data_IF_742047948503
#
_entry.id   IF_742047948503
#
_cell.length_a   1.000
_cell.length_b   1.000
_cell.length_c   1.000
_cell.angle_alpha   90.00
_cell.angle_beta   90.00
_cell.angle_gamma   90.00
#
_symmetry.space_group_name_H-M   'P 1'
#
loop_
_entity.id
_entity.type
_entity.pdbx_description
1 polymer ?
#
# COMPACT_ATOMS: atom_id res chain seq x y z
N UNK A 1 6.78 -3.48 9.72
CA UNK A 1 5.97 -3.20 7.94
C UNK A 1 6.30 -4.19 6.85
N UNK A 2 7.56 -3.35 6.72
CA UNK A 2 7.86 -4.31 5.14
C UNK A 2 8.53 -5.57 5.31
N UNK A 3 8.80 -6.63 6.56
CA UNK A 3 9.56 -7.56 6.53
C UNK A 3 8.17 -8.74 6.45
N UNK A 4 6.80 -8.12 6.56
CA UNK A 4 5.93 -8.85 6.96
C UNK A 4 5.51 -9.39 5.18
N UNK A 5 5.08 -8.21 4.60
CA UNK A 5 5.08 -8.13 3.35
C UNK A 5 6.16 -9.34 2.42
N UNK A 6 7.50 -9.37 2.96
CA UNK A 6 8.24 -10.14 2.37
C UNK A 6 8.14 -11.58 2.66
N UNK A 7 7.47 -12.51 3.24
CA UNK A 7 7.31 -13.70 3.90
C UNK A 7 6.30 -14.23 2.80
N UNK A 8 5.01 -13.47 3.19
CA UNK A 8 3.91 -13.82 1.74
C UNK A 8 4.27 -13.88 0.13
N UNK A 9 5.58 -12.74 0.06
CA UNK A 9 6.01 -12.75 -1.76
C UNK A 9 6.97 -14.09 -1.61
N UNK A 10 7.69 -14.30 -0.86
CA UNK A 10 8.35 -15.43 -0.98
C UNK A 10 7.47 -17.20 -0.79
N UNK A 11 6.33 -16.84 -0.52
CA UNK A 11 5.31 -18.32 -0.57
C UNK A 11 4.88 -18.58 -1.62
N UNK A 12 4.65 -17.28 -2.40
CA UNK A 12 3.66 -16.59 -3.28
C UNK A 12 4.79 -17.52 -4.27
N UNK A 13 5.85 -16.88 -4.51
CA UNK A 13 7.02 -16.84 -5.82
C UNK A 13 7.24 -18.34 -5.49
N UNK A 14 7.53 -19.44 -4.53
CA UNK A 14 7.82 -20.85 -4.21
C UNK A 14 6.40 -21.41 -4.88
N UNK A 15 5.43 -21.26 -4.42
CA UNK A 15 4.40 -21.42 -5.07
C UNK A 15 4.47 -21.82 -6.45
N UNK A 16 4.90 -20.35 -7.04
CA UNK A 16 4.66 -20.34 -8.82
C UNK A 16 6.10 -21.23 -9.17
N UNK A 17 6.90 -21.94 -8.31
CA UNK A 17 8.04 -22.81 -8.88
C UNK A 17 9.48 -21.41 -8.90
N UNK A 18 9.35 -20.61 -8.21
CA UNK A 18 10.67 -19.85 -7.94
C UNK A 18 11.67 -20.62 -6.68
N UNK A 19 12.86 -20.69 -7.37
CA UNK A 19 13.74 -21.00 -5.92
C UNK A 19 13.75 -20.47 -4.97
N UNK A 20 13.96 -20.58 -3.77
CA UNK A 20 13.56 -20.00 -2.39
C UNK A 20 14.50 -19.05 -2.32
N UNK A 21 15.91 -19.20 -2.54
CA UNK A 21 16.88 -17.99 -2.85
C UNK A 21 16.36 -17.41 -3.59
N UNK A 22 15.99 -16.85 -4.62
CA UNK A 22 15.47 -16.26 -5.64
C UNK A 22 14.31 -15.35 -4.88
N UNK A 23 13.65 -16.06 -4.55
CA UNK A 23 12.07 -15.48 -4.02
C UNK A 23 12.96 -14.63 -2.39
N UNK A 24 13.47 -15.04 -1.61
CA UNK A 24 13.79 -14.16 -0.38
C UNK A 24 14.84 -13.25 -1.24
N UNK A 25 15.01 -13.08 -1.87
CA UNK A 25 16.38 -11.98 -2.67
C UNK A 25 15.33 -11.07 -3.15
N UNK A 26 14.27 -11.26 -3.70
CA UNK A 26 12.90 -10.52 -4.03
C UNK A 26 12.11 -9.51 -2.89
N UNK A 27 12.22 -10.71 -1.99
CA UNK A 27 11.48 -10.54 -0.55
C UNK A 27 12.31 -9.13 -0.07
N UNK A 28 13.29 -9.28 0.10
CA UNK A 28 14.14 -8.13 0.84
C UNK A 28 14.25 -6.67 -0.38
N UNK A 29 14.46 -7.34 -1.57
CA UNK A 29 14.72 -6.07 -2.48
C UNK A 29 13.07 -5.23 -2.54
N UNK A 30 11.94 -5.87 -2.87
CA UNK A 30 10.66 -4.97 -2.97
C UNK A 30 10.86 -4.19 -1.50
N UNK A 31 10.92 -4.20 -0.71
CA UNK A 31 10.78 -2.84 0.54
C UNK A 31 12.03 -1.52 0.15
N UNK A 32 13.02 -1.78 -0.61
CA UNK A 32 13.94 -1.00 -1.42
C UNK A 32 13.13 0.19 -2.14
N UNK A 33 11.81 -0.03 -2.91
CA UNK A 33 11.20 0.17 -4.08
C UNK A 33 10.15 1.32 -3.22
N UNK A 34 9.82 0.26 -2.55
CA UNK A 34 9.23 1.41 -0.88
C UNK A 34 9.87 2.74 -0.86
N UNK A 35 11.19 2.36 -0.41
CA UNK A 35 11.77 3.36 0.06
C UNK A 35 12.26 4.72 -0.74
N UNK A 36 12.41 4.05 -1.70
CA UNK A 36 13.02 4.81 -3.06
C UNK A 36 11.94 5.80 -3.21
N UNK A 37 10.30 5.44 -3.67
CA UNK A 37 9.48 6.32 -4.03
C UNK A 37 9.03 7.22 -2.63
N UNK A 38 9.13 6.79 -1.42
CA UNK A 38 8.85 7.39 -0.79
C UNK A 38 9.91 8.93 -0.76
N UNK A 39 11.19 8.65 -1.02
CA UNK A 39 12.45 9.74 -0.89
C UNK A 39 12.10 10.39 -2.24
N UNK A 40 11.83 9.88 -3.14
CA UNK A 40 11.22 10.82 -4.43
C UNK A 40 9.95 11.78 -4.20
N UNK A 41 9.48 11.38 -3.20
CA UNK A 41 8.02 12.27 -2.73
C UNK A 41 8.41 13.35 -1.46
N UNK A 42 9.32 13.07 -0.57
CA UNK A 42 9.97 13.84 0.27
C UNK A 42 11.06 15.14 -0.50
N UNK A 43 11.38 14.93 -2.01
CA UNK A 43 11.55 16.25 -2.53
C UNK A 43 11.16 17.11 -3.33
N UNK A 44 9.71 16.99 -3.38
CA UNK A 44 8.83 17.64 -4.03
C UNK A 44 8.33 18.48 -2.85
N UNK A 45 8.50 19.80 -3.27
CA UNK A 45 7.67 21.18 -2.31
C UNK A 45 6.30 21.59 -2.41
N UNK A 46 5.33 20.84 -3.50
CA UNK A 46 4.07 20.97 -3.41
C UNK A 46 3.80 19.18 -3.86
N UNK A 47 2.57 19.21 -2.68
CA UNK A 47 1.88 17.81 -2.77
C UNK A 47 0.35 17.92 -3.10
N UNK A 48 -0.19 17.44 -4.19
CA UNK A 48 -1.52 17.26 -5.05
C UNK A 48 -1.94 16.12 -4.34
N UNK A 49 -2.64 16.04 -3.16
CA UNK A 49 -2.90 15.03 -2.31
C UNK A 49 -3.80 13.87 -3.32
N UNK A 50 -4.81 14.28 -4.06
CA UNK A 50 -5.72 13.57 -4.89
C UNK A 50 -4.90 12.91 -6.46
N UNK A 51 -3.51 13.84 -6.87
CA UNK A 51 -3.26 12.98 -7.74
C UNK A 51 -1.89 12.07 -7.20
N UNK A 52 -1.22 12.46 -5.95
CA UNK A 52 -0.45 11.12 -5.38
C UNK A 52 -1.55 9.85 -5.14
N UNK A 53 -2.76 10.20 -4.37
CA UNK A 53 -3.88 8.99 -4.18
C UNK A 53 -4.12 8.30 -5.27
N UNK A 54 -4.36 9.02 -6.65
CA UNK A 54 -4.60 8.30 -7.85
C UNK A 54 -3.46 7.30 -8.52
N UNK A 55 -2.01 7.99 -8.54
CA UNK A 55 -1.09 7.25 -8.52
C UNK A 55 -1.06 5.84 -8.16
N UNK A 56 -1.08 6.03 -6.26
CA UNK A 56 -0.67 5.16 -5.49
C UNK A 56 -2.08 3.58 -5.72
N UNK A 57 -3.24 4.11 -6.32
CA UNK A 57 -4.47 3.21 -6.35
C UNK A 57 -4.16 2.90 -7.83
N UNK A 58 -3.92 3.35 -9.01
CA UNK A 58 -3.89 3.39 -10.02
C UNK A 58 -2.55 1.58 -10.31
N UNK A 59 -1.42 1.78 -9.58
CA UNK A 59 -0.02 1.70 -9.39
C UNK A 59 -0.33 -0.05 -8.51
N UNK A 60 -0.99 0.33 -7.46
CA UNK A 60 -0.98 -0.86 -6.57
C UNK A 60 -2.26 -1.95 -7.45
N UNK A 61 -3.08 -1.24 -7.36
CA UNK A 61 -3.59 -2.02 -8.43
C UNK A 61 -3.27 -3.22 -9.81
N UNK A 62 -3.08 -2.01 -10.58
CA UNK A 62 -2.30 -2.97 -11.78
C UNK A 62 -1.35 -4.01 -11.21
N UNK A 63 -0.52 -3.30 -9.58
CA UNK A 63 0.40 -4.80 -9.60
C UNK A 63 -0.22 -5.89 -9.19
N UNK A 64 -1.14 -5.76 -8.41
CA UNK A 64 -1.93 -6.69 -7.67
C UNK A 64 -2.72 -7.55 -9.15
N UNK A 65 -3.20 -6.75 -9.71
CA UNK A 65 -4.15 -7.11 -11.01
C UNK A 65 -3.06 -8.25 -11.84
N UNK A 66 -1.93 -7.79 -12.23
CA UNK A 66 -0.65 -8.63 -12.52
C UNK A 66 -0.53 -9.96 -11.80
N UNK A 67 -0.38 -10.04 -10.80
CA UNK A 67 -0.28 -10.84 -9.95
C UNK A 67 -1.69 -11.82 -9.79
N UNK A 68 -3.02 -11.35 -9.17
CA UNK A 68 -4.06 -12.36 -9.58
C UNK A 68 -3.96 -13.26 -10.51
N UNK A 69 -4.04 -12.50 -11.89
CA UNK A 69 -4.57 -13.10 -13.05
C UNK A 69 -3.27 -14.22 -14.05
N UNK A 70 -1.65 -13.76 -13.13
CA UNK A 70 -0.69 -14.50 -13.61
C UNK A 70 -0.10 -16.11 -13.01
N UNK A 71 0.61 -16.84 -13.49
CA UNK A 71 0.93 -17.75 -12.96
C UNK A 71 2.31 -17.71 -12.73
N UNK A 72 2.93 -16.80 -14.06
CA UNK A 72 4.40 -16.96 -14.17
C UNK A 72 5.00 -15.97 -13.30
N UNK A 73 6.18 -16.95 -12.65
CA UNK A 73 7.25 -16.27 -11.57
C UNK A 73 7.47 -14.65 -11.78
N UNK A 74 8.00 -14.52 -13.02
CA UNK A 74 8.40 -13.17 -13.41
C UNK A 74 7.60 -12.65 -13.75
N UNK A 75 6.40 -12.64 -14.15
CA UNK A 75 5.41 -11.43 -14.15
C UNK A 75 4.49 -11.27 -12.63
N UNK A 76 4.98 -12.28 -11.46
CA UNK A 76 4.46 -11.82 -10.63
C UNK A 76 5.31 -10.86 -9.94
N UNK A 77 6.59 -10.72 -9.87
CA UNK A 77 7.82 -10.39 -9.70
C UNK A 77 7.56 -8.77 -9.92
N UNK A 78 7.38 -8.77 -11.27
CA UNK A 78 6.84 -7.26 -11.83
C UNK A 78 5.45 -6.80 -11.08
N UNK A 79 4.87 -7.59 -10.99
CA UNK A 79 3.26 -7.06 -10.46
C UNK A 79 3.85 -6.53 -9.00
N UNK A 80 4.69 -7.00 -7.95
CA UNK A 80 5.13 -7.38 -6.45
C UNK A 80 5.55 -5.77 -6.89
N UNK A 81 7.04 -5.55 -7.72
CA UNK A 81 7.72 -4.33 -7.56
C UNK A 81 6.82 -3.10 -8.11
N UNK A 82 5.86 -3.31 -8.94
CA UNK A 82 4.72 -2.33 -9.39
C UNK A 82 4.35 -2.07 -8.09
N UNK A 83 3.26 -2.85 -7.29
CA UNK A 83 2.37 -2.75 -6.04
C UNK A 83 3.37 -1.61 -5.14
N UNK A 84 4.63 -2.38 -5.19
CA UNK A 84 5.34 -1.42 -4.37
C UNK A 84 5.90 -0.17 -4.24
N UNK A 85 6.21 0.22 -5.48
CA UNK A 85 6.45 1.37 -5.59
C UNK A 85 5.13 2.18 -5.77
N UNK A 86 3.74 2.17 -5.88
CA UNK A 86 2.62 2.13 -5.49
C UNK A 86 2.21 2.59 -4.00
N UNK A 87 2.78 1.56 -3.10
CA UNK A 87 2.33 2.12 -1.27
C UNK A 87 3.27 2.58 -1.08
N UNK A 88 4.77 3.22 -1.65
CA UNK A 88 5.47 3.89 -0.90
C UNK A 88 5.27 5.25 -0.69
N UNK A 89 4.23 6.24 -1.27
CA UNK A 89 3.42 7.34 -1.29
C UNK A 89 2.57 7.34 -0.49
N UNK A 90 1.83 6.46 0.00
CA UNK A 90 0.73 6.06 0.67
C UNK A 90 1.29 6.55 2.06
N UNK A 91 2.03 5.83 2.97
CA UNK A 91 2.65 5.83 3.93
C UNK A 91 3.17 7.28 4.14
N UNK A 92 3.81 8.27 3.16
CA UNK A 92 4.34 9.75 3.04
C UNK A 92 2.80 10.43 2.99
N UNK A 93 1.64 10.42 2.34
CA UNK A 93 0.58 11.43 2.78
C UNK A 93 -0.04 10.97 3.99
N UNK A 94 -0.11 10.07 4.51
CA UNK A 94 -1.01 9.23 6.12
C UNK A 94 -0.19 10.23 7.02
N UNK A 95 1.42 9.82 6.82
CA UNK A 95 2.60 10.94 7.93
C UNK A 95 2.20 12.15 7.58
N UNK A 96 2.10 12.91 6.46
CA UNK A 96 1.82 14.44 6.16
C UNK A 96 0.39 15.01 7.13
N UNK A 97 -0.91 13.87 6.72
CA UNK A 97 -1.91 14.14 6.75
C UNK A 97 -2.08 14.10 8.76
N UNK A 98 -1.86 12.91 8.90
CA UNK A 98 -1.51 13.21 10.71
C UNK A 98 -0.63 13.66 11.25
N UNK A 99 0.52 14.45 10.61
CA UNK A 99 0.66 15.56 11.37
C UNK A 99 0.65 16.56 11.71
N UNK A 100 -0.57 17.41 10.35
CA UNK A 100 -1.45 18.02 10.08
C UNK A 100 -2.94 18.24 10.85
N UNK A 101 -3.21 16.89 11.83
CA UNK A 101 -4.37 17.11 13.00
C UNK A 101 -4.41 18.23 13.50
N UNK A 102 -5.86 18.47 13.62
CA UNK A 102 -5.97 19.59 14.76
C UNK A 102 -6.18 18.98 16.23
N UNK A 103 -5.83 18.03 16.89
CA UNK A 103 -5.69 17.26 17.55
C UNK A 103 -4.25 17.56 18.07
N UNK A 104 -3.12 18.12 17.12
CA UNK A 104 -1.86 18.14 17.40
C UNK A 104 -0.92 17.04 16.51
N UNK A 105 0.19 17.39 16.36
CA UNK A 105 0.73 16.37 15.47
C UNK A 105 1.25 14.90 16.03
N UNK A 106 1.57 15.21 17.28
CA UNK A 106 1.91 13.84 18.61
C UNK A 106 0.56 12.89 18.42
N UNK A 107 -0.88 13.41 18.61
CA UNK A 107 -1.88 12.77 18.81
C UNK A 107 -2.01 11.97 17.29
N UNK A 108 -2.12 12.79 16.32
CA UNK A 108 -2.57 12.02 15.16
C UNK A 108 -1.12 11.15 14.66
N UNK A 109 0.37 11.36 14.83
CA UNK A 109 0.67 10.09 14.61
C UNK A 109 0.70 9.29 15.32
N UNK A 110 0.27 9.68 16.66
CA UNK A 110 -0.19 8.49 17.78
C UNK A 110 -1.22 7.33 16.89
N UNK A 111 -2.56 8.21 16.90
CA UNK A 111 -2.78 7.31 16.04
C UNK A 111 -2.77 7.07 14.53
N UNK A 112 -1.66 7.41 13.80
CA UNK A 112 -1.77 6.68 12.41
C UNK A 112 -0.80 5.20 12.91
N UNK A 113 0.15 5.45 13.91
CA UNK A 113 0.69 4.31 14.40
C UNK A 113 0.00 3.09 15.11
N UNK A 114 -0.57 3.77 15.49
CA UNK A 114 -2.07 2.31 15.70
C UNK A 114 -2.96 1.61 14.86
N UNK A 115 -3.58 2.63 13.67
CA UNK A 115 -3.69 1.89 13.05
C UNK A 115 -3.42 1.26 11.91
N UNK A 116 -1.52 1.26 11.74
CA UNK A 116 -0.56 0.60 11.17
C UNK A 116 -0.26 -0.42 12.28
N UNK A 117 -0.29 -0.18 13.42
CA UNK A 117 -0.01 -1.88 14.50
C UNK A 117 -0.92 -3.09 14.15
N UNK A 118 -2.23 -2.37 14.48
CA UNK A 118 -3.74 -2.94 14.15
C UNK A 118 -3.19 -3.65 12.95
N UNK A 119 -3.26 -3.09 11.42
CA UNK A 119 -3.09 -3.34 10.42
C UNK A 119 -2.26 -4.44 9.96
N UNK A 120 -1.19 -4.52 10.24
CA UNK A 120 0.06 -5.05 10.17
C UNK A 120 0.01 -6.50 11.43
N UNK A 121 -0.87 -6.67 12.18
CA UNK A 121 -1.07 -7.80 13.07
C UNK A 121 -2.33 -8.41 12.68
N UNK A 122 -3.56 -7.83 11.82
CA UNK A 122 -4.44 -8.44 11.43
C UNK A 122 -4.04 -9.19 10.13
N UNK A 123 -3.44 -8.46 9.06
CA UNK A 123 -3.51 -8.71 7.88
C UNK A 123 -2.78 -10.40 7.66
N UNK A 124 -1.77 -10.70 8.29
CA UNK A 124 -1.38 -11.90 8.31
C UNK A 124 -2.23 -13.00 8.82
N UNK A 125 -3.14 -12.96 9.68
CA UNK A 125 -4.10 -13.85 10.25
C UNK A 125 -5.58 -13.56 8.63
N UNK A 126 -5.45 -12.98 8.34
CA UNK A 126 -6.80 -12.85 7.03
C UNK A 126 -6.43 -13.46 5.91
N UNK A 127 -5.00 -13.12 5.40
CA UNK A 127 -3.51 -13.63 4.46
C UNK A 127 -4.06 -15.19 4.25
N UNK A 128 -3.21 -15.66 5.99
CA UNK A 128 -3.26 -16.90 6.03
C UNK A 128 -4.23 -17.88 5.87
N UNK A 129 -5.68 -17.68 6.87
CA UNK A 129 -7.01 -17.89 6.52
C UNK A 129 -7.22 -17.96 4.88
N UNK A 130 -6.88 -17.07 4.82
CA UNK A 130 -7.98 -17.29 2.84
C UNK A 130 -6.69 -17.78 2.02
N UNK A 131 -5.38 -18.23 2.17
CA UNK A 131 -4.29 -18.93 1.61
C UNK A 131 -4.47 -20.16 1.68
N UNK A 132 -4.88 -20.83 2.72
CA UNK A 132 -4.86 -22.03 3.50
C UNK A 132 -5.89 -22.60 3.21
N UNK A 133 -7.28 -22.02 2.47
CA UNK A 133 -8.68 -22.57 2.20
C UNK A 133 -8.50 -22.35 0.69
N UNK A 134 -8.15 -21.16 -0.24
CA UNK A 134 -8.83 -20.88 -1.34
C UNK A 134 -7.65 -20.54 -1.69
N UNK A 135 -6.30 -20.60 -1.49
CA UNK A 135 -4.68 -20.37 -2.12
C UNK A 135 -4.40 -19.03 -2.07
N UNK A 136 -3.08 -18.74 -2.48
CA UNK A 136 -2.50 -17.23 -2.51
C UNK A 136 -3.46 -16.53 -3.65
N UNK A 137 -3.95 -16.53 -4.42
CA UNK A 137 -4.49 -15.77 -5.59
C UNK A 137 -6.16 -15.53 -4.77
N UNK A 138 -6.23 -16.15 -4.36
CA UNK A 138 -7.39 -15.34 -3.34
C UNK A 138 -7.68 -14.48 -2.41
N UNK A 139 -6.08 -15.10 -1.86
CA UNK A 139 -6.02 -14.09 -0.48
C UNK A 139 -5.16 -12.77 -1.51
N UNK A 140 -4.64 -12.49 -2.28
CA UNK A 140 -4.20 -11.23 -3.10
C UNK A 140 -5.09 -10.81 -3.60
N UNK A 141 -6.12 -10.88 -4.00
CA UNK A 141 -7.64 -10.51 -4.37
C UNK A 141 -8.19 -10.00 -3.47
N UNK A 142 -7.93 -10.35 -1.82
CA UNK A 142 -8.42 -9.62 -0.50
C UNK A 142 -7.99 -8.40 -0.80
N UNK A 143 -6.67 -8.61 -0.31
CA UNK A 143 -6.21 -7.50 -0.91
C UNK A 143 -6.78 -5.66 -1.78
N UNK A 144 -6.74 -6.51 -3.21
CA UNK A 144 -7.63 -5.42 -3.76
C UNK A 144 -9.01 -5.37 -3.17
N UNK A 145 -10.04 -5.92 -2.90
CA UNK A 145 -11.45 -5.23 -1.87
C UNK A 145 -10.95 -4.88 -0.78
N UNK A 146 -9.63 -4.72 0.06
CA UNK A 146 -9.32 -3.85 0.85
C UNK A 146 -9.28 -2.54 0.15
N UNK A 147 -8.10 -2.66 -0.88
CA UNK A 147 -7.86 -1.50 -1.22
C UNK A 147 -8.98 -0.38 -1.84
N UNK A 148 -10.30 -0.78 -2.37
CA UNK A 148 -11.26 -0.43 -2.80
C UNK A 148 -11.94 0.31 -1.66
N UNK A 149 -12.00 -0.65 -0.66
CA UNK A 149 -12.82 -0.29 0.44
C UNK A 149 -11.98 0.99 1.49
N UNK A 150 -10.62 0.57 1.17
CA UNK A 150 -9.50 2.32 1.78
C UNK A 150 -9.61 3.02 0.70
N UNK A 151 -10.15 2.74 -0.58
CA UNK A 151 -10.18 4.49 -1.64
C UNK A 151 -11.50 4.80 -1.19
N UNK A 152 -12.63 4.10 -0.61
CA UNK A 152 -14.07 4.51 -1.11
C UNK A 152 -13.93 5.38 0.32
N UNK A 153 -13.58 5.36 1.41
CA UNK A 153 -13.37 5.52 3.18
C UNK A 153 -12.77 6.78 2.64
N UNK A 154 -11.65 7.01 1.83
CA UNK A 154 -10.79 7.90 1.72
C UNK A 154 -11.47 9.13 1.32
N UNK A 155 -11.76 8.59 -0.02
CA UNK A 155 -12.70 9.47 -0.72
C UNK A 155 -14.11 10.23 0.08
N UNK A 156 -15.03 9.17 1.01
CA UNK A 156 -16.19 9.80 2.01
C UNK A 156 -15.26 10.97 2.83
N UNK A 157 -14.31 10.37 3.60
CA UNK A 157 -13.11 11.45 4.55
C UNK A 157 -13.08 12.65 3.62
N UNK A 158 -12.22 12.72 2.55
CA UNK A 158 -11.85 14.05 1.91
C UNK A 158 -13.19 14.82 1.80
N UNK A 159 -14.46 14.09 1.49
CA UNK A 159 -15.59 14.86 1.14
C UNK A 159 -15.97 15.81 2.65
N UNK A 160 -16.41 14.71 3.43
CA UNK A 160 -17.17 15.73 4.56
C UNK A 160 -16.07 15.58 5.50
N UNK A 161 -14.88 16.12 5.50
CA UNK A 161 -14.06 15.97 6.93
C UNK A 161 -12.85 17.50 6.64
N UNK A 162 -12.74 18.07 5.17
CA UNK A 162 -11.63 18.97 4.58
C UNK A 162 -12.76 20.10 4.56
N UNK A 163 -12.80 20.93 5.07
CA UNK A 163 -13.25 22.70 5.11
C UNK A 163 -13.12 22.60 3.64
N UNK A 164 -14.18 23.23 2.86
CA UNK A 164 -14.53 23.73 1.29
C UNK A 164 -13.67 24.67 1.09
N UNK A 165 -12.96 24.48 -0.15
CA UNK A 165 -11.71 25.55 -0.02
C UNK A 165 -12.60 26.94 -0.14
N UNK A 166 -12.08 27.70 0.82
CA UNK A 166 -13.20 28.93 0.54
C UNK A 166 -12.69 29.53 -1.07
N UNK A 167 -13.65 30.24 -1.18
CA UNK A 167 -13.39 30.62 -2.51
C UNK A 167 -13.41 32.21 -2.60
N UNK A 168 -12.23 32.54 -2.40
CA UNK A 168 -12.24 33.78 -2.38
C UNK A 168 -11.76 34.31 -3.71
N UNK A 169 -12.79 34.51 -4.11
CA UNK A 169 -12.66 36.18 -5.03
C UNK A 169 -11.95 36.92 -4.56
N UNK A 170 -10.70 36.98 -4.76
CA UNK A 170 -9.34 37.74 -4.61
C UNK A 170 -9.87 38.43 -6.20
N UNK A 171 -10.43 39.83 -5.78
CA UNK A 171 -10.43 41.19 -7.20
C UNK A 171 -8.91 41.69 -7.61
#
# INVERSE_FOLDING_TARGET
MEVSLSSWAVDLLSERGTAVKTAVLFATIAPYFVALSRIYLSTKNEYNLQRIWSYCFITVSLGIGIIVFTSSPTLTLVGLIIAAAGIGPCASIAIALASGSEQGADKGIAAFVIGMGISNGTSPWIMGFVSENYGFRAAYSVIFVALLLTTLTFIWVMKNSLPEPETTNRI
#
